data_IF_923438147513
#
_entry.id   IF_923438147513
#
_cell.length_a   1.000
_cell.length_b   1.000
_cell.length_c   1.000
_cell.angle_alpha   90.00
_cell.angle_beta   90.00
_cell.angle_gamma   90.00
#
_symmetry.space_group_name_H-M   'P 1'
#
loop_
_entity.id
_entity.type
_entity.pdbx_description
1 polymer ?
#
# COMPACT_ATOMS: atom_id res chain seq x y z
N UNK A 1 17.53 20.08 -2.48
CA UNK A 1 17.23 19.24 -1.40
C UNK A 1 15.78 19.45 -1.47
N UNK A 2 14.44 18.70 -1.65
CA UNK A 2 13.25 18.85 -1.85
C UNK A 2 12.98 18.91 -0.12
N UNK A 3 12.44 20.30 0.62
CA UNK A 3 12.29 20.32 1.92
C UNK A 3 11.03 19.45 2.41
N UNK A 4 10.32 19.05 1.74
CA UNK A 4 9.23 18.62 1.71
C UNK A 4 9.70 16.97 1.83
N UNK A 5 10.23 15.91 1.19
CA UNK A 5 10.71 15.31 1.58
C UNK A 5 12.06 14.59 2.82
N UNK A 6 12.76 15.98 3.11
CA UNK A 6 13.52 16.17 4.20
C UNK A 6 12.78 16.08 5.64
N UNK A 7 11.47 17.14 5.57
CA UNK A 7 10.51 16.71 6.77
C UNK A 7 9.62 15.48 6.35
N UNK A 8 9.73 14.65 5.63
CA UNK A 8 8.81 13.64 6.33
C UNK A 8 10.01 12.17 6.45
N UNK A 9 11.36 12.56 5.67
CA UNK A 9 12.52 11.77 6.18
C UNK A 9 12.71 11.75 7.74
N UNK A 10 12.31 13.24 8.71
CA UNK A 10 12.89 13.47 10.05
C UNK A 10 12.15 12.51 11.13
N UNK A 11 11.02 11.89 10.54
CA UNK A 11 10.53 10.87 11.46
C UNK A 11 10.51 9.53 11.38
N UNK A 12 11.99 9.29 10.43
CA UNK A 12 12.29 8.21 10.70
C UNK A 12 13.75 8.03 11.40
N UNK A 13 14.75 7.02 12.14
CA UNK A 13 15.98 6.95 12.90
C UNK A 13 16.37 6.19 11.55
N UNK A 14 17.28 7.00 10.58
CA UNK A 14 18.24 5.90 9.52
C UNK A 14 19.38 5.45 9.82
N UNK A 15 19.57 5.19 10.81
CA UNK A 15 20.89 4.18 11.36
C UNK A 15 20.99 3.04 10.47
N UNK A 16 20.17 2.54 9.64
CA UNK A 16 20.91 1.06 8.80
C UNK A 16 20.24 1.97 7.73
N UNK A 17 20.99 0.98 6.85
CA UNK A 17 20.69 0.74 5.24
C UNK A 17 18.77 0.27 5.17
N UNK A 18 18.27 -0.58 6.37
CA UNK A 18 17.18 -1.10 6.14
C UNK A 18 16.59 0.01 6.30
N UNK A 19 16.65 0.38 7.57
CA UNK A 19 15.78 1.48 8.13
C UNK A 19 15.76 2.87 6.98
N UNK A 20 16.27 3.10 6.20
CA UNK A 20 16.56 4.02 5.33
C UNK A 20 15.79 3.71 4.05
N UNK A 21 15.80 2.44 3.61
CA UNK A 21 14.90 1.70 2.63
C UNK A 21 13.90 2.02 2.71
N UNK A 22 12.89 0.80 3.88
CA UNK A 22 12.01 1.26 4.70
C UNK A 22 11.09 2.77 4.35
N UNK A 23 11.90 4.02 4.81
CA UNK A 23 11.73 5.10 5.17
C UNK A 23 11.77 5.86 4.06
N UNK A 24 12.44 5.53 3.09
CA UNK A 24 12.30 5.77 1.41
C UNK A 24 10.82 5.46 1.15
N UNK A 25 10.67 3.98 1.01
CA UNK A 25 9.33 3.50 0.67
C UNK A 25 8.03 3.67 1.09
N UNK A 26 8.26 3.94 2.70
CA UNK A 26 7.03 4.31 3.15
C UNK A 26 6.39 6.17 2.44
N UNK A 27 7.64 6.83 2.42
CA UNK A 27 7.81 8.11 1.61
C UNK A 27 7.05 8.29 -0.07
N UNK A 28 7.49 6.77 -0.65
CA UNK A 28 6.98 7.31 -2.03
C UNK A 28 5.64 6.50 -1.81
N UNK A 29 5.05 5.79 -0.88
CA UNK A 29 3.66 5.14 -0.69
C UNK A 29 2.74 6.72 -0.18
N UNK A 30 3.30 7.52 0.41
CA UNK A 30 2.50 8.45 1.00
C UNK A 30 2.32 9.58 -0.46
N UNK A 31 3.80 9.80 -0.71
CA UNK A 31 3.61 11.00 -2.01
C UNK A 31 2.71 10.24 -3.46
N UNK A 32 2.80 9.09 -3.45
CA UNK A 32 1.54 8.11 -4.28
C UNK A 32 0.47 8.22 -4.08
N UNK A 33 -0.19 7.98 -2.40
CA UNK A 33 -1.52 8.29 -1.71
C UNK A 33 -1.68 9.79 -2.05
N UNK A 34 -0.87 10.83 -1.93
CA UNK A 34 -0.73 12.26 -2.14
C UNK A 34 -1.60 12.88 -3.88
N UNK A 35 -0.43 11.95 -4.72
CA UNK A 35 -0.71 12.21 -5.79
C UNK A 35 -2.29 11.77 -6.60
N UNK A 36 -2.17 10.45 -6.19
CA UNK A 36 -3.61 10.37 -6.78
C UNK A 36 -4.65 11.42 -5.77
N UNK A 37 -4.27 11.61 -4.51
CA UNK A 37 -5.80 12.53 -4.02
C UNK A 37 -5.89 13.63 -4.89
N UNK A 38 -4.99 14.26 -6.11
CA UNK A 38 -5.40 15.15 -6.94
C UNK A 38 -6.38 14.49 -8.10
N UNK A 39 -6.25 13.37 -8.18
CA UNK A 39 -7.47 12.79 -8.95
C UNK A 39 -8.80 12.44 -8.95
N UNK A 40 -9.34 11.46 -9.62
CA UNK A 40 -10.77 11.35 -9.29
C UNK A 40 -10.44 9.81 -8.44
N UNK A 41 -9.47 9.55 -8.37
CA UNK A 41 -9.10 7.78 -7.89
C UNK A 41 -9.78 7.45 -7.00
N UNK A 42 -10.13 8.53 -5.66
CA UNK A 42 -10.75 8.01 -4.22
C UNK A 42 -12.28 8.45 -4.66
N UNK A 43 -12.84 8.77 -5.66
CA UNK A 43 -14.29 8.78 -5.96
C UNK A 43 -14.54 7.19 -6.10
N UNK A 44 -13.75 6.49 -6.83
CA UNK A 44 -14.07 4.92 -7.25
C UNK A 44 -13.90 4.13 -6.32
N UNK A 45 -12.35 4.32 -5.79
CA UNK A 45 -11.01 3.38 -5.05
C UNK A 45 -10.86 3.58 -3.57
N UNK A 46 -11.07 2.67 -2.92
CA UNK A 46 -10.65 2.57 -1.27
C UNK A 46 -9.22 1.83 -1.29
N UNK A 47 -8.16 2.98 -0.24
CA UNK A 47 -7.13 2.40 0.23
C UNK A 47 -7.51 1.06 1.45
N UNK A 48 -6.73 -0.02 1.10
CA UNK A 48 -6.92 -1.18 2.27
C UNK A 48 -5.42 -1.81 2.77
N UNK A 49 -5.08 -3.08 3.30
CA UNK A 49 -4.48 -3.40 3.36
C UNK A 49 -3.62 -3.31 4.58
N UNK A 50 -2.01 -4.08 4.61
CA UNK A 50 -1.35 -3.64 5.74
C UNK A 50 -0.59 -2.56 6.01
N UNK A 51 -0.44 -2.01 4.75
CA UNK A 51 0.18 -0.57 4.41
C UNK A 51 -1.13 0.59 5.04
N UNK A 52 -2.36 0.31 4.54
CA UNK A 52 -3.06 1.65 4.96
C UNK A 52 -3.08 1.46 6.80
N UNK A 53 -2.80 0.24 7.47
CA UNK A 53 -2.60 -0.12 8.49
C UNK A 53 -1.63 0.75 9.48
N UNK A 54 -0.85 0.66 8.51
CA UNK A 54 0.77 1.27 8.54
C UNK A 54 0.64 2.34 8.96
N UNK A 55 0.21 3.33 7.92
CA UNK A 55 0.31 4.83 7.28
C UNK A 55 -0.95 5.21 8.50
N UNK A 56 -1.88 5.15 9.05
CA UNK A 56 -3.23 5.50 9.28
C UNK A 56 -3.43 5.03 10.45
N UNK A 57 -3.33 3.92 10.70
CA UNK A 57 -3.86 3.04 12.30
C UNK A 57 -1.89 2.97 13.68
N UNK A 58 -1.27 3.35 12.64
CA UNK A 58 0.04 2.99 13.67
C UNK A 58 0.36 1.57 13.74
N UNK A 59 0.16 0.67 12.92
CA UNK A 59 0.44 -0.83 12.80
C UNK A 59 2.18 -0.45 12.70
N UNK A 60 2.99 -1.32 13.68
CA UNK A 60 4.28 -1.46 14.31
C UNK A 60 4.92 -2.59 13.31
N UNK A 61 4.71 -2.15 12.35
CA UNK A 61 5.81 -3.28 11.31
C UNK A 61 5.54 -2.90 9.74
N UNK A 62 6.65 -2.99 8.72
CA UNK A 62 6.82 -2.14 7.86
C UNK A 62 5.49 -3.23 6.56
N UNK A 63 5.33 -2.16 5.70
CA UNK A 63 4.18 -3.12 4.87
C UNK A 63 4.51 -2.10 3.36
N UNK A 64 5.12 -3.49 2.25
CA UNK A 64 5.63 -2.76 0.80
C UNK A 64 4.63 -2.81 0.19
N UNK A 65 3.49 -3.42 0.17
CA UNK A 65 2.51 -3.05 -1.42
C UNK A 65 1.01 -2.38 -0.93
N UNK A 66 0.64 -1.52 -2.15
CA UNK A 66 -0.19 -0.69 -2.07
C UNK A 66 -1.55 -1.29 -2.68
N UNK A 67 -2.52 -1.70 -1.22
CA UNK A 67 -3.62 -2.47 -2.06
C UNK A 67 -4.94 -1.35 -2.12
N UNK A 68 -5.54 -1.55 -2.90
CA UNK A 68 -6.85 -0.78 -3.21
C UNK A 68 -8.04 -1.56 -3.97
N UNK A 69 -9.26 -1.17 -3.29
CA UNK A 69 -10.40 -1.98 -3.79
C UNK A 69 -11.23 -0.64 -4.12
N UNK A 70 -11.94 -0.93 -5.66
CA UNK A 70 -13.19 -0.31 -6.00
C UNK A 70 -14.57 -0.06 -4.53
N UNK A 71 -15.09 0.69 -5.08
CA UNK A 71 -16.41 0.78 -4.03
C UNK A 71 -17.63 -0.21 -4.29
N UNK A 72 -17.43 -0.24 -5.74
CA UNK A 72 -18.76 -1.16 -7.03
C UNK A 72 -17.82 -1.96 -7.82
N UNK A 73 -18.23 -3.06 -8.08
CA UNK A 73 -17.75 -3.65 -9.07
C UNK A 73 -17.72 -2.88 -10.15
N UNK A 74 -16.84 -2.95 -11.45
CA UNK A 74 -16.22 -2.03 -12.23
C UNK A 74 -15.64 -2.50 -13.70
N UNK A 75 -15.78 -3.17 -14.43
CA UNK A 75 -14.63 -3.98 -15.63
C UNK A 75 -14.09 -3.09 -16.45
N UNK A 76 -14.64 -1.43 -16.35
CA UNK A 76 -14.14 -0.45 -17.55
C UNK A 76 -12.95 0.37 -16.73
N UNK A 77 -12.75 0.20 -15.03
CA UNK A 77 -11.71 0.78 -14.32
C UNK A 77 -10.46 0.24 -15.50
N UNK A 78 -9.54 1.41 -15.20
CA UNK A 78 -8.29 1.23 -15.83
C UNK A 78 -7.25 2.21 -15.13
N UNK A 79 -6.15 1.14 -14.36
CA UNK A 79 -5.43 2.15 -13.14
C UNK A 79 -4.13 2.44 -14.09
N UNK A 80 -3.94 2.23 -15.56
CA UNK A 80 -3.24 2.67 -16.23
C UNK A 80 -3.44 4.11 -16.44
N UNK A 81 -4.62 4.50 -16.49
CA UNK A 81 -5.32 6.07 -16.37
C UNK A 81 -4.02 6.91 -16.04
N UNK A 82 -4.26 6.73 -14.73
CA UNK A 82 -3.31 6.91 -12.74
C UNK A 82 -2.02 6.76 -13.24
N UNK A 83 -1.12 6.13 -13.96
CA UNK A 83 -0.08 6.11 -13.79
C UNK A 83 0.63 7.19 -14.29
N UNK A 84 0.51 7.71 -15.20
CA UNK A 84 0.98 9.23 -16.10
C UNK A 84 1.31 10.15 -14.65
N UNK A 85 0.07 10.19 -13.79
CA UNK A 85 -0.30 11.50 -12.76
C UNK A 85 0.81 10.70 -11.40
N UNK A 86 1.22 9.57 -11.00
CA UNK A 86 1.96 9.04 -10.10
C UNK A 86 3.09 9.32 -10.61
N UNK A 87 3.84 9.14 -11.85
CA UNK A 87 4.61 9.37 -12.38
C UNK A 87 5.25 11.07 -12.09
N UNK A 88 4.56 11.45 -12.80
CA UNK A 88 4.51 13.18 -13.09
C UNK A 88 4.95 13.39 -11.30
N UNK A 89 4.45 12.80 -10.24
CA UNK A 89 3.86 13.36 -8.81
C UNK A 89 5.44 13.01 -8.69
N UNK A 90 5.77 11.88 -8.19
CA UNK A 90 6.79 11.02 -7.71
C UNK A 90 8.22 12.10 -8.45
N UNK A 91 7.95 12.16 -9.75
CA UNK A 91 9.11 12.93 -10.18
C UNK A 91 9.18 14.50 -10.17
N UNK A 92 7.88 15.40 -9.75
CA UNK A 92 8.37 16.42 -8.92
C UNK A 92 8.73 16.21 -7.91
N UNK A 93 8.83 15.18 -7.14
CA UNK A 93 9.78 15.45 -5.42
C UNK A 93 11.06 15.23 -6.13
N UNK A 94 11.87 14.40 -7.10
CA UNK A 94 13.14 14.03 -7.22
C UNK A 94 12.62 12.60 -7.06
N UNK A 95 11.90 12.08 -7.00
CA UNK A 95 12.12 10.50 -7.05
C UNK A 95 11.99 10.12 -8.35
N UNK A 96 13.09 9.77 -8.95
CA UNK A 96 13.38 9.13 -10.58
C UNK A 96 12.76 7.98 -10.62
N UNK A 97 11.07 7.31 -10.57
CA UNK A 97 10.48 6.30 -10.76
C UNK A 97 9.90 5.60 -11.85
N UNK A 98 10.59 4.35 -11.99
CA UNK A 98 9.62 4.05 -13.49
C UNK A 98 8.66 3.35 -13.12
N UNK A 99 7.12 3.82 -13.93
CA UNK A 99 5.99 2.83 -13.63
C UNK A 99 5.59 2.45 -14.52
N UNK A 100 5.34 0.94 -14.27
CA UNK A 100 5.28 -0.21 -15.42
C UNK A 100 3.72 -0.99 -14.84
N UNK A 101 2.86 -1.14 -16.10
CA UNK A 101 1.57 -1.68 -15.86
C UNK A 101 1.64 -3.40 -15.76
N UNK A 102 1.09 -4.05 -15.39
CA UNK A 102 1.66 -5.91 -15.42
C UNK A 102 0.49 -5.75 -16.16
N UNK A 103 0.45 -6.16 -17.15
CA UNK A 103 -0.67 -7.35 -18.43
C UNK A 103 -0.75 -8.49 -17.89
N UNK A 104 -2.07 -8.93 -16.88
CA UNK A 104 -2.20 -10.41 -16.45
C UNK A 104 -2.30 -11.35 -17.55
N UNK A 105 -1.50 -12.56 -17.98
CA UNK A 105 -2.19 -13.69 -19.36
C UNK A 105 -2.86 -14.14 -18.61
N UNK A 106 -3.93 -14.15 -17.48
CA UNK A 106 -5.17 -14.19 -17.57
C UNK A 106 -6.15 -13.25 -16.84
N UNK A 107 -7.61 -13.64 -16.82
CA UNK A 107 -8.42 -12.61 -16.61
C UNK A 107 -8.20 -11.88 -14.81
N UNK A 108 -7.99 -11.45 -14.44
CA UNK A 108 -8.22 -11.77 -13.08
C UNK A 108 -8.74 -9.92 -12.63
N UNK A 109 -9.48 -10.28 -11.51
CA UNK A 109 -10.47 -8.93 -10.75
C UNK A 109 -9.27 -7.71 -10.20
N UNK A 110 -8.11 -8.04 -10.27
CA UNK A 110 -7.07 -7.24 -9.39
C UNK A 110 -6.33 -6.70 -11.15
N UNK A 111 -5.76 -5.34 -10.96
CA UNK A 111 -4.97 -5.29 -11.85
C UNK A 111 -3.77 -4.16 -10.98
N UNK A 112 -2.40 -4.26 -11.60
CA UNK A 112 -0.94 -4.04 -11.34
C UNK A 112 -0.54 -3.06 -11.65
N UNK A 113 0.12 -2.64 -10.46
CA UNK A 113 1.54 -1.67 -11.51
C UNK A 113 2.68 -1.85 -10.48
N UNK A 114 3.65 -1.56 -11.11
CA UNK A 114 4.91 -1.55 -10.47
C UNK A 114 5.31 0.02 -10.59
N UNK A 115 6.07 0.63 -9.05
CA UNK A 115 7.08 1.60 -8.87
C UNK A 115 8.24 0.90 -8.64
N UNK A 116 9.09 1.65 -9.72
CA UNK A 116 10.76 0.68 -9.44
C UNK A 116 12.27 2.36 -9.58
N UNK A 117 12.46 2.11 -8.80
CA UNK A 117 14.17 3.31 -8.90
C UNK A 117 14.77 2.31 -8.65
N UNK A 118 16.15 3.24 -9.20
CA UNK A 118 17.64 2.51 -8.36
C UNK A 118 17.39 2.77 -6.99
N UNK A 119 17.97 1.70 -6.16
CA UNK A 119 17.84 2.00 -4.85
C UNK A 119 19.13 2.95 -4.31
N UNK A 120 20.49 2.53 -4.34
CA UNK A 120 21.46 3.35 -4.42
C UNK A 120 21.52 4.68 -4.61
N UNK A 121 20.83 5.71 -5.80
CA UNK A 121 20.42 6.55 -6.41
C UNK A 121 19.67 7.23 -5.79
N UNK A 122 18.76 6.62 -5.13
CA UNK A 122 17.72 7.33 -4.19
C UNK A 122 18.43 7.70 -3.10
N UNK A 123 18.77 6.78 -2.29
CA UNK A 123 19.64 6.92 -0.79
C UNK A 123 20.60 7.65 -1.14
N UNK A 124 21.60 7.88 -1.50
CA UNK A 124 22.58 9.00 -1.96
C UNK A 124 21.70 10.15 -1.91
N UNK A 125 21.09 10.27 -2.68
CA UNK A 125 20.13 11.62 -3.26
C UNK A 125 19.27 11.91 -1.56
N UNK A 126 18.53 11.38 -1.31
CA UNK A 126 18.04 11.76 0.31
C UNK A 126 18.01 11.56 1.11
N UNK A 127 18.96 10.56 1.57
CA UNK A 127 19.28 9.73 2.75
C UNK A 127 20.80 10.18 3.68
N UNK A 128 21.50 11.14 2.89
CA UNK A 128 23.05 11.50 2.87
C UNK A 128 24.00 10.73 3.08
N UNK A 129 23.68 9.14 2.64
CA UNK A 129 24.43 8.41 3.18
C UNK A 129 25.59 8.00 1.19
N UNK A 130 27.21 7.70 1.54
CA UNK A 130 28.14 7.67 0.59
C UNK A 130 28.23 6.36 0.29
N UNK A 131 28.36 6.25 -0.91
CA UNK A 131 28.86 4.60 -2.18
C UNK A 131 30.35 4.69 -1.50
N UNK A 132 30.58 3.10 -1.28
CA UNK A 132 29.85 2.33 -1.77
C UNK A 132 29.00 1.89 -0.14
N UNK A 133 27.44 1.43 -0.35
CA UNK A 133 26.81 1.03 0.49
C UNK A 133 26.55 -0.63 0.57
N UNK A 134 27.51 -1.18 1.59
CA UNK A 134 27.99 -2.59 1.73
C UNK A 134 26.49 -2.99 2.06
N UNK A 135 26.41 -4.38 1.38
CA UNK A 135 24.97 -5.06 1.35
C UNK A 135 24.28 -4.94 0.19
N UNK A 136 24.23 -3.72 -0.49
CA UNK A 136 22.96 -3.12 -1.68
C UNK A 136 23.99 -3.48 -2.67
N UNK A 137 23.70 -4.71 -3.37
CA UNK A 137 23.66 -4.09 -4.75
C UNK A 137 23.67 -2.62 -5.84
N UNK A 138 24.65 -2.59 -6.82
CA UNK A 138 24.41 -0.98 -7.28
C UNK A 138 22.78 -0.96 -8.54
N UNK A 139 22.49 -2.77 -8.31
CA UNK A 139 21.56 -2.60 -9.54
C UNK A 139 20.26 -2.75 -8.77
N UNK A 140 20.25 -3.05 -7.80
CA UNK A 140 19.06 -2.90 -6.68
C UNK A 140 18.19 -2.06 -6.51
N UNK A 141 16.73 -2.36 -6.58
CA UNK A 141 15.83 -1.61 -6.87
C UNK A 141 14.73 -1.79 -5.78
N UNK A 142 14.51 -0.60 -5.49
CA UNK A 142 13.01 -0.38 -4.62
C UNK A 142 12.19 -0.17 -5.57
N UNK A 143 10.97 -1.32 -5.10
CA UNK A 143 10.20 -2.04 -5.58
C UNK A 143 9.05 -1.61 -4.78
N UNK A 144 7.69 -1.18 -5.51
CA UNK A 144 6.20 -0.99 -4.84
C UNK A 144 5.07 -1.09 -5.55
N UNK A 145 4.68 -2.11 -5.15
CA UNK A 145 3.61 -2.26 -5.91
C UNK A 145 2.05 -1.66 -5.54
N UNK A 146 1.18 -1.83 -6.82
CA UNK A 146 0.10 -1.22 -6.94
C UNK A 146 -0.98 -2.29 -7.33
N UNK A 147 -2.24 -2.28 -6.43
CA UNK A 147 -3.12 -3.76 -6.94
C UNK A 147 -4.57 -3.02 -6.61
N UNK A 148 -5.16 -2.49 -7.48
CA UNK A 148 -6.37 -2.56 -7.43
C UNK A 148 -7.88 -3.95 -7.45
N UNK A 149 -8.34 -3.85 -6.29
CA UNK A 149 -9.48 -4.82 -7.13
C UNK A 149 -10.57 -4.27 -7.62
N UNK A 150 -10.85 -4.87 -8.68
CA UNK A 150 -12.18 -4.57 -9.77
C UNK A 150 -13.19 -4.81 -9.20
N UNK A 151 -13.71 -5.90 -8.40
CA UNK A 151 -14.70 -6.46 -8.31
C UNK A 151 -14.19 -7.15 -6.82
N UNK A 152 -14.61 -6.18 -5.88
CA UNK A 152 -14.18 -6.46 -4.21
C UNK A 152 -15.84 -7.03 -3.78
N UNK A 153 -15.51 -7.93 -3.04
CA UNK A 153 -16.35 -8.43 -1.95
C UNK A 153 -17.12 -6.96 -1.13
N UNK A 154 -18.60 -7.17 -1.36
CA UNK A 154 -19.87 -5.66 -0.44
C UNK A 154 -19.40 -5.94 1.19
N UNK A 155 -20.07 -4.96 1.29
CA UNK A 155 -20.31 -4.71 3.32
C UNK A 155 -19.14 -4.37 3.72
N UNK A 156 -17.77 -3.61 3.10
CA UNK A 156 -17.03 -3.32 3.13
C UNK A 156 -17.14 -1.84 3.97
N UNK A 157 -17.04 -1.04 4.82
CA UNK A 157 -17.53 0.28 5.41
C UNK A 157 -15.93 1.14 5.39
N UNK A 158 -16.17 2.34 5.10
CA UNK A 158 -15.17 3.33 4.43
C UNK A 158 -14.82 4.74 5.28
N UNK A 159 -13.43 5.25 5.89
CA UNK A 159 -13.67 6.53 6.45
C UNK A 159 -12.78 7.35 5.61
N UNK A 160 -12.68 8.82 5.51
CA UNK A 160 -11.79 10.01 4.91
C UNK A 160 -10.52 10.27 6.01
N UNK A 161 -9.27 9.72 6.06
CA UNK A 161 -8.65 9.82 6.38
C UNK A 161 -7.92 11.33 6.08
N UNK A 162 -6.83 11.97 6.56
CA UNK A 162 -6.16 13.10 6.57
C UNK A 162 -4.48 13.09 6.80
N UNK A 163 -3.48 13.48 5.50
CA UNK A 163 -2.32 13.27 6.46
C UNK A 163 -2.02 15.18 5.73
N UNK A 164 -0.57 15.59 6.55
CA UNK A 164 -0.51 17.01 6.06
C UNK A 164 0.96 16.96 5.40
N UNK A 165 1.54 16.06 5.27
CA UNK A 165 2.66 15.85 4.39
C UNK A 165 2.62 14.74 3.25
N UNK A 166 3.18 15.20 2.19
CA UNK A 166 4.15 16.42 1.71
C UNK A 166 3.26 17.79 2.22
N UNK A 167 1.92 17.95 1.53
CA UNK A 167 1.23 18.71 1.68
C UNK A 167 -0.11 18.24 2.26
N UNK A 168 -1.37 18.79 2.52
CA UNK A 168 -2.66 18.55 3.24
C UNK A 168 -3.24 17.62 2.55
N UNK A 169 -3.57 16.09 2.33
CA UNK A 169 -4.25 15.65 1.13
C UNK A 169 -5.31 15.11 2.19
N UNK A 170 -6.48 14.21 1.81
CA UNK A 170 -7.29 13.40 2.27
C UNK A 170 -7.26 11.93 1.15
N UNK A 171 -7.56 10.60 1.95
CA UNK A 171 -7.64 9.48 1.45
C UNK A 171 -8.83 8.55 2.09
N UNK A 172 -9.64 7.74 0.71
CA UNK A 172 -10.70 7.29 0.92
C UNK A 172 -10.25 5.80 1.63
N UNK A 173 -10.19 5.42 2.80
CA UNK A 173 -9.29 4.21 3.65
C UNK A 173 -10.97 3.39 4.11
N UNK A 174 -10.82 1.64 4.25
CA UNK A 174 -11.24 1.04 4.38
C UNK A 174 -11.29 1.30 5.93
N UNK A 175 -12.07 1.37 7.15
CA UNK A 175 -12.58 1.67 8.48
C UNK A 175 -11.69 0.22 9.16
N UNK A 176 -11.41 0.38 10.18
CA UNK A 176 -10.56 -0.62 11.25
C UNK A 176 -11.20 -2.09 10.71
N UNK A 177 -12.87 -2.00 11.48
CA UNK A 177 -13.59 -3.51 11.49
C UNK A 177 -13.43 -4.39 10.14
N UNK A 178 -13.51 -3.45 8.70
CA UNK A 178 -13.48 -3.78 7.48
C UNK A 178 -11.65 -4.37 7.09
N UNK A 179 -11.01 -3.20 7.23
CA UNK A 179 -9.62 -4.11 7.57
C UNK A 179 -9.29 -5.20 8.66
N UNK A 180 -9.70 -5.56 9.57
CA UNK A 180 -9.91 -6.24 10.46
C UNK A 180 -10.25 -7.35 9.57
N UNK A 181 -11.58 -7.91 9.01
CA UNK A 181 -12.44 -8.74 8.56
C UNK A 181 -11.12 -9.17 6.95
N UNK A 182 -10.47 -8.28 6.18
CA UNK A 182 -9.72 -8.69 4.96
C UNK A 182 -8.81 -9.62 6.00
N UNK A 183 -7.98 -9.34 6.85
CA UNK A 183 -6.92 -10.40 7.73
C UNK A 183 -7.81 -11.54 8.26
N UNK A 184 -8.35 -11.38 8.73
CA UNK A 184 -9.41 -12.68 9.31
C UNK A 184 -9.83 -13.54 8.11
N UNK A 185 -10.01 -13.21 6.81
CA UNK A 185 -10.55 -13.70 5.43
C UNK A 185 -8.96 -14.88 5.53
N UNK A 186 -8.07 -13.62 4.98
CA UNK A 186 -7.12 -14.55 4.91
C UNK A 186 -6.08 -14.99 5.43
N UNK A 187 -6.49 -15.12 7.36
CA UNK A 187 -6.12 -15.99 8.33
C UNK A 187 -7.04 -17.42 7.93
N UNK A 188 -7.96 -17.34 7.92
CA UNK A 188 -9.03 -18.43 7.74
C UNK A 188 -9.16 -19.40 6.16
N UNK A 189 -8.83 -18.35 5.16
CA UNK A 189 -9.37 -19.50 3.92
C UNK A 189 -8.19 -19.16 3.00
N UNK A 190 -7.20 -18.85 3.27
CA UNK A 190 -5.30 -18.93 2.67
C UNK A 190 -5.55 -20.58 2.77
N UNK A 191 -5.13 -21.19 1.18
CA UNK A 191 -4.62 -22.39 1.39
C UNK A 191 -2.86 -22.56 1.80
N UNK A 192 -3.32 -23.04 3.14
CA UNK A 192 -1.50 -22.86 4.35
C UNK A 192 -0.98 -23.64 3.76
N UNK A 193 -0.65 -24.16 2.70
CA UNK A 193 0.16 -25.18 2.25
C UNK A 193 1.38 -25.61 2.60
N UNK A 194 2.28 -24.11 2.67
CA UNK A 194 3.87 -24.35 2.81
C UNK A 194 4.73 -22.88 3.42
N UNK A 195 3.66 -21.73 3.52
CA UNK A 195 4.15 -20.88 4.19
C UNK A 195 3.43 -20.12 5.40
N UNK A 196 3.31 -20.32 6.31
CA UNK A 196 3.25 -19.63 7.31
C UNK A 196 3.67 -18.16 7.28
N UNK A 197 2.60 -17.42 6.95
CA UNK A 197 2.53 -15.94 6.92
C UNK A 197 2.53 -15.01 8.29
N UNK A 198 4.12 -15.56 9.22
CA UNK A 198 3.66 -14.33 10.69
C UNK A 198 3.10 -12.86 10.87
N UNK A 199 3.43 -12.29 9.82
CA UNK A 199 2.90 -11.23 9.31
C UNK A 199 0.91 -10.80 9.59
N UNK A 200 0.40 -12.31 9.27
CA UNK A 200 -1.18 -12.01 9.11
C UNK A 200 -1.39 -12.47 10.28
N UNK A 201 -0.75 -13.15 11.26
CA UNK A 201 -0.99 -13.51 12.42
C UNK A 201 -0.93 -12.55 13.18
N UNK A 202 0.21 -11.87 13.21
CA UNK A 202 0.62 -10.81 14.02
C UNK A 202 -0.17 -9.43 13.85
N UNK A 203 -0.57 -8.73 12.46
CA UNK A 203 -1.73 -8.10 12.43
C UNK A 203 -2.95 -8.31 13.23
N UNK A 204 -3.56 -9.55 13.50
CA UNK A 204 -4.29 -10.44 13.90
C UNK A 204 -4.50 -10.25 15.34
N UNK A 205 -3.07 -10.35 16.02
CA UNK A 205 -2.75 -10.04 17.55
C UNK A 205 -2.74 -8.38 17.63
N UNK A 206 -2.86 -7.91 16.85
CA UNK A 206 -2.75 -6.75 17.29
C UNK A 206 -3.79 -5.44 16.97
N UNK A 207 -4.96 -6.40 16.06
CA UNK A 207 -6.46 -6.25 16.06
C UNK A 207 -6.90 -6.06 17.13
N UNK A 208 -6.61 -7.57 17.95
CA UNK A 208 -7.41 -8.21 19.78
C UNK A 208 -7.01 -6.80 20.47
N UNK A 209 -5.14 -6.67 20.23
CA UNK A 209 -4.41 -5.72 21.51
C UNK A 209 -5.22 -4.14 21.22
N UNK A 210 -5.99 -3.51 20.30
CA UNK A 210 -6.34 -2.53 20.04
C UNK A 210 -7.87 -2.47 20.10
N UNK A 211 -8.55 -3.71 20.59
CA UNK A 211 -10.37 -4.01 21.05
C UNK A 211 -11.05 -3.56 19.96
N UNK A 212 -10.31 -3.77 18.38
CA UNK A 212 -11.12 -3.78 17.14
C UNK A 212 -11.88 -4.54 17.05
N UNK A 213 -13.41 -4.50 16.52
CA UNK A 213 -14.23 -5.38 16.33
C UNK A 213 -14.38 -5.93 15.12
N UNK A 214 -14.72 -6.99 14.47
CA UNK A 214 -14.85 -7.40 13.41
C UNK A 214 -15.84 -6.82 12.30
N UNK A 215 -16.19 -6.34 11.37
CA UNK A 215 -16.61 -6.67 10.12
C UNK A 215 -17.44 -7.61 9.75
N UNK A 216 -18.28 -8.31 10.49
CA UNK A 216 -18.36 -9.50 10.38
C UNK A 216 -19.19 -9.91 8.48
N UNK A 217 -20.24 -8.41 8.62
CA UNK A 217 -20.97 -8.46 7.46
C UNK A 217 -20.05 -9.00 6.04
N UNK A 218 -18.88 -7.97 6.02
CA UNK A 218 -17.60 -8.22 5.07
C UNK A 218 -16.89 -9.34 4.88
N UNK A 219 -16.49 -9.65 6.06
CA UNK A 219 -15.78 -11.31 6.58
C UNK A 219 -16.86 -12.09 5.95
N UNK A 220 -18.07 -12.38 5.67
CA UNK A 220 -19.11 -12.91 5.32
C UNK A 220 -19.11 -12.99 4.01
N UNK A 221 -18.78 -11.77 2.85
CA UNK A 221 -19.16 -11.79 1.27
C UNK A 221 -17.65 -12.24 0.94
N UNK A 222 -16.69 -11.67 1.94
CA UNK A 222 -15.84 -12.31 1.24
C UNK A 222 -15.46 -14.09 1.03
N UNK A 223 -15.57 -14.52 2.59
CA UNK A 223 -15.59 -15.74 2.52
C UNK A 223 -16.59 -16.21 1.26
N UNK A 224 -17.80 -16.21 1.00
CA UNK A 224 -18.80 -16.56 -0.31
C UNK A 224 -18.44 -16.36 -1.42
N UNK A 225 -17.49 -14.98 -1.72
CA UNK A 225 -16.95 -14.51 -2.78
C UNK A 225 -15.92 -15.65 -3.29
N UNK A 226 -14.86 -16.24 -2.28
CA UNK A 226 -14.01 -16.51 -2.46
C UNK A 226 -13.99 -18.04 -2.33
N UNK A 227 -15.36 -18.60 -2.23
CA UNK A 227 -16.04 -20.09 -2.07
C UNK A 227 -16.29 -21.00 -0.69
N UNK A 228 -15.41 -20.33 0.45
CA UNK A 228 -15.32 -20.83 1.67
C UNK A 228 -16.49 -20.40 2.89
N UNK A 229 -17.32 -20.14 1.75
CA UNK A 229 -18.74 -20.23 2.83
C UNK A 229 -19.22 -21.75 2.39
N UNK A 230 -19.64 -22.27 3.60
CA UNK A 230 -20.16 -22.81 3.71
C UNK A 230 -21.48 -23.28 4.53
N UNK A 231 -23.14 -23.05 4.22
CA UNK A 231 -24.15 -23.33 4.75
C UNK A 231 -24.63 -24.75 5.00
#
# INVERSE_FOLDING_TARGET
MNQEINKMLSAYALGTHISAIHALKEIIQALTLHTLSKTDFFSHAAFYGGTALRIFHGLDRFSEDMDFSLKTKDENFNLEAYLPAIEQGLNSYGLEMSVLSKKKQHSSNVQSAFLKANTVIHLVKFTAMTPPLSGIPNNALIKIKIEVDTNPPGGAEYERKFQLLPQPYSVLVYDRPSLFAGKLHALLCRNWKQREKGRDFYDYVWYLTEGVPVNIHHLEQRMRQSGHWYM
#
